data_IF_311846727812
#
_entry.id   IF_311846727812
#
_cell.length_a   1.000
_cell.length_b   1.000
_cell.length_c   1.000
_cell.angle_alpha   90.00
_cell.angle_beta   90.00
_cell.angle_gamma   90.00
#
_symmetry.space_group_name_H-M   'P 1'
#
loop_
_entity.id
_entity.type
_entity.pdbx_description
1 polymer ?
#
# COMPACT_ATOMS: atom_id res chain seq x y z
N UNK A 1 -46.86 7.07 37.50
CA UNK A 1 -46.17 7.26 36.29
C UNK A 1 -45.63 8.62 35.43
N UNK A 2 -44.05 7.91 35.35
CA UNK A 2 -43.54 8.85 34.73
C UNK A 2 -43.23 8.36 33.03
N UNK A 3 -43.83 8.98 32.87
CA UNK A 3 -43.06 8.64 31.08
C UNK A 3 -41.86 9.31 30.54
N UNK A 4 -41.30 8.17 29.94
CA UNK A 4 -40.04 8.49 29.38
C UNK A 4 -39.81 8.95 27.77
N UNK A 5 -39.45 9.86 27.50
CA UNK A 5 -38.95 9.88 26.66
C UNK A 5 -37.79 9.13 25.73
N UNK A 6 -38.16 8.56 24.51
CA UNK A 6 -36.84 8.15 23.49
C UNK A 6 -36.04 9.00 23.15
N UNK A 7 -34.61 9.37 23.29
CA UNK A 7 -34.06 10.37 23.02
C UNK A 7 -34.07 8.89 21.11
N UNK A 8 -34.29 9.91 20.23
CA UNK A 8 -33.52 9.49 19.08
C UNK A 8 -31.94 9.62 18.45
N UNK A 9 -31.42 8.87 18.78
CA UNK A 9 -29.87 8.86 18.07
C UNK A 9 -29.71 8.63 16.75
N UNK A 10 -29.31 10.10 16.16
CA UNK A 10 -28.88 10.52 15.27
C UNK A 10 -27.81 9.81 14.41
N UNK A 11 -28.01 8.49 13.24
CA UNK A 11 -27.03 7.89 12.72
C UNK A 11 -26.48 8.93 12.07
N UNK A 12 -25.18 9.44 11.89
CA UNK A 12 -24.32 9.80 11.08
C UNK A 12 -23.92 8.93 9.49
N UNK A 13 -24.83 9.10 8.92
CA UNK A 13 -24.22 8.80 8.00
C UNK A 13 -23.24 9.02 6.80
N UNK A 14 -21.82 9.00 7.42
CA UNK A 14 -20.36 9.34 6.36
C UNK A 14 -20.81 9.40 5.15
N UNK A 15 -21.08 10.13 4.13
CA UNK A 15 -21.22 9.82 2.45
C UNK A 15 -19.71 9.59 2.06
N UNK A 16 -19.24 8.58 2.01
CA UNK A 16 -17.88 8.36 1.48
C UNK A 16 -18.02 9.05 -0.04
N UNK A 17 -17.49 10.14 0.00
CA UNK A 17 -17.60 10.71 -1.37
C UNK A 17 -16.51 9.93 -2.32
N UNK A 18 -16.96 9.54 -3.41
CA UNK A 18 -16.40 8.81 -4.45
C UNK A 18 -14.77 9.91 -5.13
N UNK A 19 -14.38 10.14 -4.02
CA UNK A 19 -13.18 11.01 -5.66
C UNK A 19 -12.39 10.06 -6.31
N UNK A 20 -12.37 10.52 -7.58
CA UNK A 20 -11.26 9.74 -8.50
C UNK A 20 -10.05 9.22 -7.64
N UNK A 21 -9.53 8.13 -8.01
CA UNK A 21 -7.99 7.99 -7.26
C UNK A 21 -7.47 8.70 -8.11
N UNK A 22 -7.58 9.72 -7.98
CA UNK A 22 -6.10 10.54 -8.45
C UNK A 22 -4.94 9.87 -8.31
N UNK A 23 -4.19 10.05 -9.70
CA UNK A 23 -2.96 8.97 -10.35
C UNK A 23 -1.79 8.46 -8.55
N UNK A 24 -2.57 7.15 -8.52
CA UNK A 24 -1.91 6.42 -7.62
C UNK A 24 -0.56 5.94 -8.26
N UNK A 25 0.27 6.67 -8.08
CA UNK A 25 1.93 5.93 -8.19
C UNK A 25 1.90 4.84 -7.23
N UNK A 26 2.79 3.67 -7.49
CA UNK A 26 3.05 2.70 -6.65
C UNK A 26 4.39 3.04 -6.86
N UNK A 27 5.01 1.40 -5.91
CA UNK A 27 6.27 1.67 -5.47
C UNK A 27 6.12 -0.12 -5.86
N UNK A 28 6.79 -0.79 -6.69
CA UNK A 28 6.78 -2.17 -6.65
C UNK A 28 8.41 -2.66 -6.58
N UNK A 29 8.80 -3.83 -6.76
CA UNK A 29 9.89 -4.88 -6.97
C UNK A 29 9.63 -5.80 -7.96
N UNK A 30 10.01 -5.74 -9.49
CA UNK A 30 10.46 -6.32 -10.74
C UNK A 30 11.51 -7.23 -10.76
N UNK A 31 11.84 -9.01 -10.89
CA UNK A 31 12.71 -9.57 -10.52
C UNK A 31 13.64 -9.03 -12.15
N UNK A 32 14.79 -9.43 -12.06
CA UNK A 32 15.83 -8.89 -12.94
C UNK A 32 16.67 -10.53 -12.96
N UNK A 33 17.05 -10.69 -14.68
CA UNK A 33 17.65 -11.93 -14.89
C UNK A 33 18.39 -12.43 -14.22
N UNK A 34 19.24 -11.74 -13.01
CA UNK A 34 20.47 -12.14 -12.54
C UNK A 34 19.64 -12.73 -11.06
N UNK A 35 18.83 -12.86 -10.55
CA UNK A 35 17.65 -12.68 -9.37
C UNK A 35 17.88 -11.56 -8.41
N UNK A 36 18.27 -10.55 -8.76
CA UNK A 36 17.99 -9.17 -8.51
C UNK A 36 16.48 -8.56 -8.74
N UNK A 37 16.10 -7.65 -8.18
CA UNK A 37 15.27 -7.10 -8.45
C UNK A 37 15.30 -5.09 -8.93
N UNK A 38 14.60 -5.28 -9.80
CA UNK A 38 14.55 -3.26 -9.88
C UNK A 38 13.20 -2.89 -9.48
N UNK A 39 13.69 -2.04 -8.49
CA UNK A 39 12.97 -1.32 -7.73
C UNK A 39 12.29 -0.47 -8.30
N UNK A 40 10.67 -0.11 -8.98
CA UNK A 40 10.07 0.69 -9.99
C UNK A 40 9.19 1.51 -9.24
N UNK A 41 8.62 2.64 -9.97
CA UNK A 41 7.90 3.71 -9.44
C UNK A 41 7.14 4.04 -10.77
N UNK A 42 5.77 4.30 -10.65
CA UNK A 42 5.00 4.51 -11.60
C UNK A 42 3.59 4.65 -11.73
N UNK A 43 3.06 5.00 -12.66
CA UNK A 43 1.14 5.91 -11.92
C UNK A 43 0.50 4.44 -13.02
N UNK A 44 -0.59 4.91 -13.09
CA UNK A 44 -1.50 4.43 -13.98
C UNK A 44 -0.88 3.17 -15.42
N UNK A 45 -1.22 1.82 -15.54
CA UNK A 45 -0.48 0.88 -16.75
C UNK A 45 0.65 0.75 -16.57
N UNK A 46 1.13 0.72 -15.47
CA UNK A 46 2.67 0.38 -14.91
C UNK A 46 3.33 1.77 -15.64
N UNK A 47 3.22 2.78 -16.20
CA UNK A 47 3.92 4.14 -16.29
C UNK A 47 5.21 4.02 -15.73
N UNK A 48 6.12 3.88 -15.90
CA UNK A 48 7.52 4.06 -14.84
C UNK A 48 8.01 5.82 -15.40
N UNK A 49 8.17 5.86 -14.01
CA UNK A 49 8.63 7.34 -13.35
C UNK A 49 10.10 6.90 -12.92
N UNK A 50 10.73 8.19 -12.91
CA UNK A 50 12.19 8.40 -12.78
C UNK A 50 11.89 8.84 -10.91
N UNK A 51 12.27 8.12 -9.83
CA UNK A 51 12.62 8.80 -8.78
C UNK A 51 14.39 9.08 -8.24
N UNK A 52 14.11 10.27 -7.40
CA UNK A 52 14.93 10.63 -6.55
C UNK A 52 15.45 9.43 -5.51
N UNK A 53 16.72 8.73 -5.04
CA UNK A 53 17.36 7.63 -4.51
C UNK A 53 16.92 7.62 -3.05
N UNK A 54 16.63 9.26 -2.77
CA UNK A 54 16.18 9.67 -0.83
C UNK A 54 14.88 9.50 -1.07
N UNK A 55 13.90 9.23 -1.70
CA UNK A 55 12.57 8.44 -1.96
C UNK A 55 12.47 7.30 -1.36
N UNK A 56 13.65 6.39 -1.87
CA UNK A 56 13.06 4.86 -1.11
C UNK A 56 13.92 4.85 0.11
N UNK A 57 13.38 4.37 1.26
CA UNK A 57 13.95 4.07 2.62
C UNK A 57 14.20 3.14 3.00
N UNK A 58 13.98 1.81 2.46
CA UNK A 58 13.90 0.50 2.44
C UNK A 58 13.83 -0.61 1.64
N UNK A 59 14.75 -1.61 1.36
CA UNK A 59 14.47 -2.68 0.76
C UNK A 59 14.53 -3.32 1.74
N UNK A 60 13.70 -4.80 1.77
CA UNK A 60 13.61 -6.10 2.61
C UNK A 60 13.69 -6.94 2.25
N UNK A 61 14.37 -8.08 2.40
CA UNK A 61 14.33 -9.42 2.22
C UNK A 61 14.24 -10.54 3.06
N UNK A 62 13.26 -11.58 2.94
CA UNK A 62 12.89 -12.41 4.16
C UNK A 62 12.67 -13.84 3.47
N UNK A 63 13.37 -15.08 4.00
CA UNK A 63 13.11 -16.79 3.64
C UNK A 63 12.11 -16.90 4.05
N UNK A 64 11.92 -17.99 3.67
CA UNK A 64 10.42 -19.23 3.81
C UNK A 64 9.84 -18.46 5.37
N UNK A 65 11.11 -19.14 5.97
CA UNK A 65 10.61 -18.95 7.97
C UNK A 65 10.09 -17.46 8.54
N UNK A 66 10.70 -16.61 7.12
CA UNK A 66 10.18 -15.43 7.61
C UNK A 66 11.46 -14.40 8.62
N UNK A 67 12.55 -15.46 8.70
CA UNK A 67 13.97 -14.58 8.72
C UNK A 67 14.58 -13.79 7.75
N UNK A 68 15.10 -12.17 8.41
CA UNK A 68 15.29 -11.36 7.09
C UNK A 68 17.06 -12.09 6.50
N UNK A 69 16.67 -11.32 5.39
CA UNK A 69 17.93 -11.89 4.88
C UNK A 69 18.81 -10.19 4.24
N UNK A 70 20.27 -10.18 4.20
CA UNK A 70 20.76 -9.24 3.92
C UNK A 70 20.42 -8.76 2.79
N UNK A 71 20.21 -7.17 1.76
CA UNK A 71 20.09 -6.87 0.44
C UNK A 71 20.90 -5.85 0.48
N UNK A 72 21.59 -5.78 -1.00
CA UNK A 72 22.52 -4.64 -1.77
C UNK A 72 21.35 -3.77 -2.06
N UNK A 73 21.56 -2.52 -1.85
CA UNK A 73 20.65 -1.71 -2.53
C UNK A 73 21.63 -0.25 -3.71
N UNK A 74 21.83 -0.16 -4.44
CA UNK A 74 22.19 0.53 -5.33
C UNK A 74 21.74 1.21 -6.45
N UNK A 75 21.70 2.47 -6.41
CA UNK A 75 20.83 3.31 -7.57
C UNK A 75 21.46 2.79 -8.57
N UNK A 76 20.33 2.76 -9.95
CA UNK A 76 20.60 2.66 -11.01
C UNK A 76 19.93 3.50 -11.82
N UNK A 77 19.96 4.25 -13.60
CA UNK A 77 19.07 4.90 -14.19
C UNK A 77 17.98 4.69 -13.91
N UNK A 78 16.90 5.76 -13.53
CA UNK A 78 15.61 5.73 -13.16
C UNK A 78 14.61 5.18 -12.14
N UNK A 79 15.85 4.54 -11.26
CA UNK A 79 15.51 3.55 -10.02
C UNK A 79 16.54 3.52 -8.98
N UNK A 80 16.34 2.08 -8.40
CA UNK A 80 17.20 1.32 -7.82
C UNK A 80 17.34 0.20 -7.99
N UNK A 81 18.48 -0.91 -7.96
CA UNK A 81 18.49 -2.37 -8.11
C UNK A 81 18.69 -3.28 -6.47
N UNK A 82 17.85 -3.76 -6.06
CA UNK A 82 17.82 -4.43 -4.64
C UNK A 82 18.39 -5.97 -5.27
N UNK A 83 19.50 -6.40 -4.73
CA UNK A 83 20.20 -7.52 -4.45
C UNK A 83 20.32 -8.35 -3.93
N UNK A 84 19.57 -9.12 -2.84
CA UNK A 84 19.41 -10.63 -1.91
C UNK A 84 20.61 -10.55 -1.61
N UNK A 85 21.09 -11.65 -0.93
CA UNK A 85 22.34 -11.84 -0.81
C UNK A 85 22.28 -13.84 -0.69
N UNK A 86 21.13 -14.49 -0.83
CA UNK A 86 20.37 -15.80 -0.70
C UNK A 86 19.23 -15.62 -1.36
N UNK A 87 18.35 -16.42 -1.97
CA UNK A 87 17.36 -16.70 -2.51
C UNK A 87 16.00 -16.14 -1.51
N UNK A 88 15.22 -15.07 -1.60
CA UNK A 88 14.14 -14.54 -0.82
C UNK A 88 12.64 -15.06 -1.38
N UNK A 89 11.74 -15.51 -0.20
CA UNK A 89 10.64 -16.01 -0.18
C UNK A 89 9.98 -14.56 -0.38
N UNK A 90 9.99 -13.17 0.19
CA UNK A 90 9.55 -12.11 0.21
C UNK A 90 10.69 -11.06 0.11
N UNK A 91 10.16 -9.84 -0.28
CA UNK A 91 10.64 -8.66 -0.43
C UNK A 91 9.57 -7.84 0.08
N UNK A 92 10.10 -7.06 0.43
CA UNK A 92 9.29 -5.60 1.07
C UNK A 92 10.07 -3.98 0.53
N UNK A 93 9.27 -3.55 0.43
CA UNK A 93 9.71 -2.02 0.09
C UNK A 93 9.11 -1.10 0.90
N UNK A 94 9.46 0.03 1.26
CA UNK A 94 9.51 1.57 1.95
C UNK A 94 9.74 2.32 0.77
N UNK A 95 9.08 3.65 0.45
CA UNK A 95 8.77 4.50 -0.15
C UNK A 95 8.58 5.55 0.23
N UNK A 96 8.74 6.59 0.50
CA UNK A 96 8.41 8.32 0.78
C UNK A 96 8.24 8.88 -0.49
N UNK A 97 7.38 8.94 -1.23
CA UNK A 97 6.96 9.82 -1.94
C UNK A 97 6.93 11.51 -1.56
N UNK A 98 6.79 11.65 -0.57
CA UNK A 98 7.06 13.16 -0.57
C UNK A 98 5.88 13.80 -0.08
N UNK A 99 5.10 15.25 0.13
CA UNK A 99 4.79 16.22 0.15
C UNK A 99 4.26 16.38 -1.74
N UNK A 100 2.65 16.47 -1.37
CA UNK A 100 1.76 17.08 -2.49
C UNK A 100 0.54 18.03 -2.33
N UNK A 101 0.79 19.17 -2.91
CA UNK A 101 -0.33 19.90 -2.29
C UNK A 101 -1.00 20.63 -3.83
N UNK A 102 -1.98 21.40 -3.23
CA UNK A 102 -2.80 21.79 -4.10
C UNK A 102 -3.68 23.59 -3.68
N UNK A 103 -4.05 24.02 -4.50
CA UNK A 103 -4.42 25.32 -4.47
C UNK A 103 -6.27 25.07 -5.13
N UNK A 104 -6.82 25.75 -3.97
CA UNK A 104 -8.19 24.86 -4.20
C UNK A 104 -8.44 23.45 -5.46
N UNK A 105 -8.68 23.35 -6.14
CA UNK A 105 -9.57 22.23 -7.25
C UNK A 105 -8.14 22.15 -8.13
N UNK A 106 -7.33 22.95 -8.12
CA UNK A 106 -5.92 22.36 -9.22
C UNK A 106 -5.32 21.19 -9.12
N UNK A 107 -4.30 21.06 -9.64
CA UNK A 107 -3.49 20.24 -9.55
C UNK A 107 -2.41 19.78 -8.82
N UNK A 108 -2.63 18.54 -8.12
CA UNK A 108 -1.44 18.32 -7.20
C UNK A 108 -0.45 18.84 -7.64
N UNK A 109 0.83 19.69 -6.84
CA UNK A 109 2.02 19.52 -7.16
C UNK A 109 3.28 19.27 -5.63
N UNK A 110 4.42 18.52 -6.38
CA UNK A 110 5.18 17.85 -5.50
C UNK A 110 6.04 18.72 -4.65
N UNK A 111 5.08 19.30 -3.22
CA UNK A 111 5.53 20.58 -2.55
C UNK A 111 4.97 20.43 -1.33
N UNK A 112 5.29 20.52 -0.28
CA UNK A 112 4.50 20.64 0.92
C UNK A 112 3.71 22.03 0.46
N UNK A 113 2.70 22.31 1.94
CA UNK A 113 1.47 23.55 1.56
C UNK A 113 2.86 24.33 1.97
N UNK A 114 3.86 24.81 3.13
CA UNK A 114 4.48 25.53 3.40
C UNK A 114 5.35 26.45 1.99
N UNK A 115 5.45 25.40 1.03
CA UNK A 115 6.31 25.82 -0.07
C UNK A 115 5.29 26.13 -1.71
N UNK A 116 3.74 26.02 -1.38
CA UNK A 116 3.26 26.09 -2.17
C UNK A 116 1.97 27.55 -1.88
N UNK A 117 2.32 28.66 -2.06
CA UNK A 117 1.49 29.70 -1.78
C UNK A 117 0.13 29.46 -1.67
N UNK A 118 -1.02 29.58 -0.68
CA UNK A 118 -2.31 29.44 -0.78
C UNK A 118 -2.69 28.16 -1.39
N UNK A 119 -1.94 27.20 -0.68
CA UNK A 119 -2.37 26.07 -0.98
C UNK A 119 -3.69 25.75 0.29
N UNK A 120 -4.71 25.00 -0.26
CA UNK A 120 -5.80 24.75 0.13
C UNK A 120 -6.02 23.34 0.59
N UNK A 121 -4.75 22.71 0.49
CA UNK A 121 -5.17 20.79 0.80
C UNK A 121 -3.68 20.53 0.92
N UNK A 122 -3.27 19.25 1.29
CA UNK A 122 -1.91 18.71 0.67
C UNK A 122 -1.98 17.05 1.77
N UNK A 123 -1.28 16.34 0.89
CA UNK A 123 -0.84 15.20 0.96
C UNK A 123 0.32 14.69 1.69
N UNK A 124 1.42 13.88 2.78
CA UNK A 124 2.20 13.25 2.82
C UNK A 124 2.32 11.50 1.92
N UNK A 125 2.57 11.18 0.83
CA UNK A 125 2.10 10.26 0.33
C UNK A 125 3.21 9.26 0.64
N UNK A 126 2.67 8.10 1.69
CA UNK A 126 3.71 6.64 1.93
C UNK A 126 3.72 5.74 1.30
N UNK A 127 4.48 4.84 0.66
CA UNK A 127 4.14 3.57 -0.40
C UNK A 127 4.78 2.82 0.33
N UNK A 128 4.50 1.25 0.30
CA UNK A 128 4.69 0.35 0.96
C UNK A 128 4.25 -0.94 -0.02
N UNK A 129 5.44 -1.85 -0.55
CA UNK A 129 5.08 -3.45 -1.38
C UNK A 129 5.72 -4.23 -0.10
N UNK A 130 4.98 -5.14 -0.80
CA UNK A 130 5.55 -6.60 -1.08
C UNK A 130 5.06 -7.40 -1.96
N UNK A 131 6.56 -8.24 -2.68
CA UNK A 131 6.30 -9.25 -3.40
C UNK A 131 6.58 -10.87 -2.59
N UNK A 132 5.72 -11.79 -2.56
CA UNK A 132 5.66 -13.39 -2.35
C UNK A 132 6.03 -13.63 -3.31
N UNK A 133 8.03 -14.29 -3.13
CA UNK A 133 8.25 -15.07 -4.14
C UNK A 133 7.75 -16.62 -3.80
N UNK A 134 7.60 -16.80 -2.43
CA UNK A 134 7.44 -18.35 -2.26
C UNK A 134 6.46 -18.07 -1.20
N UNK A 135 5.04 -19.36 -1.64
CA UNK A 135 4.04 -19.06 -0.94
C UNK A 135 4.60 -19.80 0.29
N UNK A 136 4.13 -19.54 2.35
CA UNK A 136 4.65 -19.79 2.99
C UNK A 136 4.63 -19.85 4.51
N UNK A 137 5.14 -19.50 5.54
CA UNK A 137 4.63 -18.94 6.92
C UNK A 137 5.04 -17.52 6.71
N UNK A 138 6.35 -17.08 6.07
CA UNK A 138 6.35 -15.70 5.99
C UNK A 138 5.42 -14.67 5.45
N UNK A 139 4.24 -15.24 4.66
CA UNK A 139 3.11 -14.35 4.16
C UNK A 139 2.05 -14.01 5.20
N UNK A 140 2.23 -14.66 6.40
CA UNK A 140 1.52 -14.20 7.74
C UNK A 140 2.09 -13.56 8.49
N UNK A 141 3.77 -13.48 8.53
CA UNK A 141 4.40 -12.17 9.28
C UNK A 141 3.80 -11.22 9.25
N UNK A 142 4.24 -10.11 10.60
CA UNK A 142 4.30 -8.94 10.59
C UNK A 142 5.45 -8.36 9.90
N UNK A 143 5.96 -7.89 9.50
CA UNK A 143 7.11 -7.10 8.93
C UNK A 143 7.40 -5.77 9.78
N UNK A 144 6.34 -4.85 9.87
CA UNK A 144 6.04 -3.94 10.74
C UNK A 144 6.22 -2.43 9.94
N UNK A 145 5.75 -2.61 8.75
CA UNK A 145 5.53 -1.99 7.78
C UNK A 145 4.20 -0.79 8.29
N UNK A 146 4.38 0.54 8.03
CA UNK A 146 3.24 1.62 9.01
C UNK A 146 2.09 0.94 8.18
N UNK A 147 1.54 0.89 6.89
CA UNK A 147 0.57 -0.07 6.21
C UNK A 147 1.06 -1.43 5.88
N UNK A 148 0.11 -2.35 6.01
CA UNK A 148 0.70 -3.80 5.80
C UNK A 148 -0.39 -4.56 5.71
N UNK A 149 0.01 -5.69 4.50
CA UNK A 149 -1.27 -6.91 4.23
C UNK A 149 -0.41 -8.26 4.68
N UNK A 150 -1.07 -8.62 5.17
CA UNK A 150 -0.96 -10.11 5.37
C UNK A 150 -1.70 -11.30 4.76
N UNK A 151 -1.43 -12.39 4.82
CA UNK A 151 -2.32 -13.53 4.29
C UNK A 151 -3.08 -14.38 5.49
N UNK A 152 -3.77 -14.24 5.08
CA UNK A 152 -5.09 -15.32 6.38
C UNK A 152 -5.33 -17.09 5.69
N UNK A 153 -5.43 -16.82 4.49
CA UNK A 153 -5.39 -18.36 4.22
C UNK A 153 -4.21 -19.18 3.79
N UNK A 154 -4.02 -20.48 4.51
CA UNK A 154 -2.89 -20.70 4.36
C UNK A 154 -2.13 -21.42 2.88
N UNK A 155 -3.28 -22.10 2.61
CA UNK A 155 -2.97 -22.59 0.98
C UNK A 155 -1.99 -21.46 0.19
N UNK A 156 -1.37 -22.10 -0.36
CA UNK A 156 -1.42 -20.99 -2.01
C UNK A 156 -2.52 -20.87 -2.85
N UNK A 157 -2.42 -19.45 -3.31
CA UNK A 157 -3.60 -18.79 -4.01
C UNK A 157 -4.13 -19.71 -5.12
N UNK A 158 -5.10 -20.09 -6.22
CA UNK A 158 -5.42 -20.69 -6.69
C UNK A 158 -6.28 -19.96 -7.59
N UNK A 159 -6.50 -19.77 -8.93
CA UNK A 159 -7.41 -18.94 -9.64
C UNK A 159 -8.50 -19.09 -9.47
N UNK A 160 -9.81 -18.51 -9.31
CA UNK A 160 -10.92 -18.31 -8.58
C UNK A 160 -11.07 -19.10 -7.74
N UNK A 161 -10.23 -19.14 -6.80
CA UNK A 161 -10.59 -20.04 -5.57
C UNK A 161 -10.48 -18.76 -4.73
N UNK A 162 -11.54 -18.74 -3.35
CA UNK A 162 -11.16 -17.46 -2.34
C UNK A 162 -9.70 -17.59 -1.83
N UNK A 163 -9.36 -16.50 -1.45
CA UNK A 163 -8.13 -15.88 -0.97
C UNK A 163 -8.40 -14.94 -0.15
N UNK A 164 -8.25 -15.06 1.36
CA UNK A 164 -8.10 -13.89 2.34
C UNK A 164 -6.69 -13.66 2.66
N UNK A 165 -6.98 -12.21 2.91
CA UNK A 165 -5.93 -11.02 3.79
C UNK A 165 -6.17 -10.30 4.88
N UNK A 166 -5.39 -9.87 5.58
CA UNK A 166 -5.60 -9.09 6.40
C UNK A 166 -5.38 -7.86 6.61
N UNK A 167 -6.08 -6.64 6.22
CA UNK A 167 -5.19 -5.22 5.99
C UNK A 167 -4.73 -4.56 7.57
N UNK A 168 -3.60 -4.24 7.80
CA UNK A 168 -3.45 -3.83 9.16
C UNK A 168 -2.52 -2.20 9.23
N UNK A 169 -2.80 -1.21 10.25
CA UNK A 169 -2.33 0.09 10.26
C UNK A 169 -1.75 0.17 11.49
N UNK A 170 -0.26 0.10 11.85
CA UNK A 170 0.50 0.51 12.84
C UNK A 170 0.42 -0.95 13.50
N UNK A 171 0.51 -2.05 12.58
CA UNK A 171 0.71 -3.93 13.00
C UNK A 171 -0.80 -3.77 13.67
N UNK A 172 -1.99 -2.94 13.56
CA UNK A 172 -3.51 -3.23 13.87
C UNK A 172 -4.51 -3.78 12.80
N UNK A 173 -5.31 -4.18 12.98
CA UNK A 173 -6.20 -4.72 12.52
C UNK A 173 -6.99 -3.22 11.85
N UNK A 174 -7.41 -3.31 10.75
CA UNK A 174 -7.83 -1.98 9.97
C UNK A 174 -9.22 -2.07 9.49
N UNK A 175 -10.63 -1.52 9.84
CA UNK A 175 -11.51 -1.71 9.16
C UNK A 175 -11.62 -0.37 7.69
N UNK A 176 -12.99 -0.83 7.00
CA UNK A 176 -13.34 0.06 6.10
C UNK A 176 -12.34 0.35 4.69
N UNK A 177 -10.98 -0.56 5.34
CA UNK A 177 -9.71 0.23 3.97
C UNK A 177 -10.07 -0.03 2.56
N UNK A 178 -10.06 0.23 1.61
CA UNK A 178 -10.60 0.05 0.25
C UNK A 178 -9.30 -0.56 -0.52
N UNK A 179 -9.65 -1.79 -0.91
CA UNK A 179 -8.70 -2.77 -1.02
C UNK A 179 -9.43 -2.86 -2.74
N UNK A 180 -8.33 -3.34 -3.63
CA UNK A 180 -9.00 -3.93 -5.21
C UNK A 180 -8.10 -4.84 -5.60
N UNK A 181 -7.81 -5.77 -6.40
CA UNK A 181 -7.13 -6.67 -7.22
C UNK A 181 -6.80 -5.88 -8.71
N UNK A 182 -5.82 -5.51 -8.93
CA UNK A 182 -5.44 -4.71 -9.87
C UNK A 182 -6.09 -2.97 -9.60
N UNK A 183 -5.68 -2.23 -10.46
CA UNK A 183 -5.63 -0.82 -10.31
C UNK A 183 -7.22 -0.25 -10.68
N UNK A 184 -7.80 -1.46 -11.95
CA UNK A 184 -9.39 -1.67 -12.32
C UNK A 184 -10.39 -2.15 -11.39
N UNK A 185 -9.53 -3.12 -10.79
CA UNK A 185 -10.54 -4.17 -9.93
C UNK A 185 -11.84 -3.22 -9.02
N UNK A 186 -12.61 -4.37 -9.14
CA UNK A 186 -13.85 -4.00 -7.91
C UNK A 186 -13.50 -3.75 -6.81
N UNK A 187 -13.65 -2.72 -6.08
CA UNK A 187 -13.42 -2.37 -5.00
C UNK A 187 -13.98 -2.80 -3.99
N UNK A 188 -12.96 -3.42 -3.02
CA UNK A 188 -13.84 -4.31 -1.65
C UNK A 188 -13.53 -3.57 -0.59
N UNK A 189 -13.68 -3.65 1.27
CA UNK A 189 -13.68 -2.75 2.09
C UNK A 189 -13.31 -3.80 3.02
N UNK A 190 -12.15 -3.96 3.61
CA UNK A 190 -11.86 -4.32 4.98
C UNK A 190 -13.32 -4.52 6.51
N UNK A 191 -13.79 -6.04 6.69
CA UNK A 191 -14.42 -6.14 7.50
C UNK A 191 -13.84 -5.35 9.17
N UNK A 192 -14.05 -5.23 10.36
CA UNK A 192 -14.31 -4.79 11.45
C UNK A 192 -12.90 -5.57 12.08
N UNK A 193 -12.40 -6.72 11.65
CA UNK A 193 -10.89 -7.54 12.05
C UNK A 193 -9.68 -7.02 10.90
N UNK A 194 -10.31 -6.18 10.04
CA UNK A 194 -9.43 -6.07 9.22
C UNK A 194 -9.41 -7.09 7.75
N UNK A 195 -9.96 -7.86 7.93
CA UNK A 195 -10.48 -8.92 6.94
C UNK A 195 -10.71 -8.39 5.68
N UNK A 196 -10.57 -9.38 4.27
CA UNK A 196 -10.83 -8.53 3.09
C UNK A 196 -10.39 -10.24 2.43
N UNK A 197 -11.61 -10.73 1.60
CA UNK A 197 -11.35 -11.80 0.85
C UNK A 197 -11.40 -10.99 -0.89
N UNK A 198 -10.64 -11.96 -1.24
CA UNK A 198 -9.99 -11.55 -2.95
C UNK A 198 -9.83 -13.57 -3.65
N UNK A 199 -10.71 -13.33 -4.86
CA UNK A 199 -10.60 -14.15 -5.91
C UNK A 199 -9.73 -13.64 -6.97
N UNK A 200 -8.09 -14.49 -7.24
CA UNK A 200 -7.08 -13.79 -7.99
C UNK A 200 -7.38 -14.65 -9.13
N UNK A 201 -7.05 -14.18 -10.20
CA UNK A 201 -6.67 -14.99 -11.55
C UNK A 201 -5.43 -15.38 -11.87
N UNK A 202 -4.95 -16.39 -12.49
CA UNK A 202 -3.95 -17.65 -12.70
C UNK A 202 -3.09 -16.60 -13.16
N UNK A 203 -1.62 -16.46 -12.56
CA UNK A 203 -0.62 -15.94 -12.84
C UNK A 203 -0.18 -14.90 -11.10
N UNK A 204 0.58 -13.60 -12.01
CA UNK A 204 0.47 -12.32 -11.33
C UNK A 204 -0.07 -11.82 -10.61
N UNK A 205 -0.98 -11.48 -9.79
CA UNK A 205 -1.59 -10.37 -9.12
C UNK A 205 -1.76 -9.45 -8.16
N UNK A 206 -2.30 -8.18 -8.16
CA UNK A 206 -1.57 -7.00 -7.30
C UNK A 206 -2.54 -6.79 -6.58
N UNK A 207 -2.72 -6.65 -5.26
CA UNK A 207 -3.13 -6.19 -4.45
C UNK A 207 -3.20 -4.84 -3.73
N UNK A 208 -4.00 -3.75 -4.09
CA UNK A 208 -4.05 -2.89 -3.48
C UNK A 208 -4.48 -2.30 -2.30
N UNK A 209 -4.13 -1.30 -1.22
CA UNK A 209 -4.76 -0.99 0.01
C UNK A 209 -4.67 0.49 -0.12
N UNK A 210 -5.63 1.57 0.01
CA UNK A 210 -5.24 2.76 0.11
C UNK A 210 -5.86 3.13 1.29
N UNK A 211 -5.14 3.97 2.52
CA UNK A 211 -5.66 4.74 4.15
C UNK A 211 -5.38 5.89 3.93
N UNK A 212 -6.21 6.91 3.83
CA UNK A 212 -5.96 8.32 4.00
C UNK A 212 -6.39 8.92 5.64
N UNK A 213 -5.85 9.54 5.94
CA UNK A 213 -5.94 9.97 7.30
C UNK A 213 -5.87 11.55 7.51
N UNK A 214 -6.98 12.24 8.26
CA UNK A 214 -6.63 13.60 8.10
C UNK A 214 -5.19 13.72 9.36
N UNK A 215 -4.30 15.40 9.14
CA UNK A 215 -3.65 15.73 10.08
C UNK A 215 -3.64 16.82 10.47
N UNK A 216 -3.83 17.27 11.85
CA UNK A 216 -3.56 18.63 12.40
C UNK A 216 -2.40 18.85 13.38
N UNK A 217 -2.05 19.91 13.23
CA UNK A 217 -1.19 20.29 13.47
C UNK A 217 -0.10 20.16 12.89
N UNK A 218 0.52 20.22 11.57
CA UNK A 218 1.46 20.12 10.65
C UNK A 218 1.05 20.85 9.36
N UNK A 219 1.58 22.15 9.21
CA UNK A 219 1.43 23.03 8.17
C UNK A 219 1.96 22.36 6.73
N UNK A 220 2.76 21.58 6.96
CA UNK A 220 3.12 20.74 5.49
C UNK A 220 2.12 20.42 4.64
N UNK A 221 1.16 19.63 5.61
CA UNK A 221 -0.21 19.05 4.59
C UNK A 221 -1.45 18.78 5.47
N UNK A 222 -2.50 18.29 5.05
CA UNK A 222 -3.78 18.19 5.73
C UNK A 222 -4.09 16.64 5.95
N UNK A 223 -3.21 15.80 5.09
CA UNK A 223 -3.70 14.49 5.13
C UNK A 223 -2.10 13.77 4.81
N UNK A 224 -2.70 12.07 5.60
CA UNK A 224 -1.15 11.39 5.40
C UNK A 224 -2.06 10.11 4.16
N UNK A 225 -1.28 10.04 3.41
CA UNK A 225 -2.05 8.99 2.63
C UNK A 225 -0.75 7.64 2.47
N UNK A 226 -1.30 6.59 2.78
CA UNK A 226 -0.77 5.13 3.02
C UNK A 226 -1.02 4.26 1.64
N UNK A 227 -0.30 4.20 1.06
CA UNK A 227 -0.03 3.40 -0.23
C UNK A 227 0.21 1.77 0.07
N UNK A 228 -0.57 1.05 -0.36
CA UNK A 228 0.41 -0.44 -0.19
C UNK A 228 -0.17 -0.92 -1.38
N UNK A 229 0.94 -2.23 -1.89
CA UNK A 229 0.93 -2.65 -2.98
C UNK A 229 1.40 -4.19 -2.91
N UNK A 230 0.23 -5.21 -2.53
CA UNK A 230 1.07 -7.04 -2.78
C UNK A 230 1.44 -7.82 -3.87
N UNK A 231 1.93 -7.78 -4.49
CA UNK A 231 2.31 -8.64 -5.48
C UNK A 231 2.40 -10.12 -4.91
N UNK A 232 1.41 -11.22 -5.44
CA UNK A 232 1.85 -12.94 -5.34
C UNK A 232 1.18 -13.07 -6.69
N UNK A 233 1.51 -15.06 -6.25
CA UNK A 233 0.58 -15.41 -7.66
C UNK A 233 -0.25 -16.53 -7.32
N UNK A 234 -0.81 -16.83 -8.45
CA UNK A 234 -1.89 -17.80 -8.23
C UNK A 234 -1.31 -18.84 -9.34
N UNK A 235 -2.05 -20.33 -9.00
CA UNK A 235 -1.83 -21.00 -9.57
C UNK A 235 -3.60 -21.77 -10.18
#
# INVERSE_FOLDING_TARGET
MTARHPFAAAAFAALLACAPLAQAHNVWLEPDADGAYTVQFGGHEGKLENFAAGKLKSVEAYDARGRRIDVAVQPVPGGARATPARKAALLAAHFDNGFFSRVGEGPMVEKPMTENPGATSGVHALKFHKTILEWGPVTREKLGQTLEIIARTRRSPHAGEPQQFQVLLNGQPRAGVRVSLGESGPPLATDADGLVTVTPRAGMNQLLAIVRLPVAGDARTTSLSYEYLLGFSAH
#
